data_IF_318882906581
#
_entry.id   IF_318882906581
#
_cell.length_a   1.000
_cell.length_b   1.000
_cell.length_c   1.000
_cell.angle_alpha   90.00
_cell.angle_beta   90.00
_cell.angle_gamma   90.00
#
_symmetry.space_group_name_H-M   'P 1'
#
loop_
_entity.id
_entity.type
_entity.pdbx_description
1 polymer ?
#
# COMPACT_ATOMS: atom_id res chain seq x y z
N UNK A 1 11.70 -1.51 7.39
CA UNK A 1 10.55 -1.28 7.40
C UNK A 1 10.01 -0.15 6.27
N UNK A 2 9.27 -0.16 5.26
CA UNK A 2 9.39 0.28 4.22
C UNK A 2 7.66 1.03 4.06
N UNK A 3 7.62 2.03 3.80
CA UNK A 3 6.59 2.33 3.66
C UNK A 3 5.95 2.20 2.30
N UNK A 4 4.33 1.64 1.58
CA UNK A 4 4.39 1.79 0.21
C UNK A 4 2.55 2.51 0.36
N UNK A 5 1.84 2.63 -0.42
CA UNK A 5 0.68 3.03 -0.87
C UNK A 5 -0.01 2.54 -1.89
N UNK A 6 -1.35 3.07 -1.55
CA UNK A 6 -2.45 2.02 -2.60
C UNK A 6 -3.44 2.87 -2.65
N UNK A 7 -3.17 3.03 -3.73
CA UNK A 7 -5.23 3.69 -3.87
C UNK A 7 -6.21 2.89 -4.27
N UNK A 8 -6.89 3.03 -3.09
CA UNK A 8 -8.26 2.35 -2.80
C UNK A 8 -9.44 3.46 -1.98
N UNK A 9 -10.38 2.99 -2.61
CA UNK A 9 -11.56 3.37 -1.62
C UNK A 9 -11.87 3.72 -0.48
N UNK A 10 -11.73 2.77 0.27
CA UNK A 10 -11.39 2.80 1.39
C UNK A 10 -10.05 1.64 2.19
N UNK A 11 -10.01 2.18 3.64
CA UNK A 11 -8.95 1.06 4.64
C UNK A 11 -9.50 -0.29 4.16
N UNK A 12 -10.71 -0.82 4.55
CA UNK A 12 -11.59 -1.97 4.68
C UNK A 12 -11.14 -2.92 2.88
N UNK A 13 -10.60 -2.24 2.53
CA UNK A 13 -10.92 -2.60 0.92
C UNK A 13 -9.23 -3.17 0.96
N UNK A 14 -8.55 -2.46 1.41
CA UNK A 14 -6.83 -2.96 1.63
C UNK A 14 -7.01 -3.69 2.38
N UNK A 15 -7.42 -3.84 3.67
CA UNK A 15 -7.57 -4.93 4.59
C UNK A 15 -7.95 -5.94 4.23
N UNK A 16 -9.20 -6.19 3.66
CA UNK A 16 -9.34 -7.44 2.93
C UNK A 16 -8.74 -7.39 1.53
N UNK A 17 -8.08 -7.13 0.90
CA UNK A 17 -7.32 -7.68 0.40
C UNK A 17 -6.11 -8.08 0.65
N UNK A 18 -5.04 -7.60 1.38
CA UNK A 18 -4.30 -7.81 1.89
C UNK A 18 -4.65 -9.44 3.30
N UNK A 19 -5.95 -9.44 3.46
CA UNK A 19 -6.29 -10.12 4.74
C UNK A 19 -5.34 -10.96 5.62
N UNK A 20 -5.12 -11.80 5.59
CA UNK A 20 -3.93 -12.39 6.67
C UNK A 20 -2.62 -13.20 5.26
N UNK A 21 -2.49 -12.68 4.49
CA UNK A 21 -1.30 -12.72 3.64
C UNK A 21 -0.16 -12.86 4.44
N UNK A 22 0.61 -14.13 3.81
CA UNK A 22 2.12 -14.29 4.48
C UNK A 22 2.80 -12.95 3.18
N UNK A 23 3.51 -12.45 3.60
CA UNK A 23 4.58 -11.40 3.56
C UNK A 23 4.69 -10.57 3.88
N UNK A 24 4.09 -10.05 5.27
CA UNK A 24 4.52 -9.34 6.56
C UNK A 24 4.34 -7.63 5.67
N UNK A 25 2.51 -7.27 5.57
CA UNK A 25 2.11 -5.91 5.08
C UNK A 25 1.14 -5.74 6.05
N UNK A 26 0.92 -4.52 6.75
CA UNK A 26 0.04 -3.92 7.62
C UNK A 26 -0.71 -2.88 6.62
N UNK A 27 -1.99 -2.25 6.70
CA UNK A 27 -2.38 -0.52 6.90
C UNK A 27 -2.34 -0.24 8.02
N UNK A 28 -1.18 1.53 7.51
CA UNK A 28 -1.08 2.21 9.13
C UNK A 28 -2.31 2.86 8.90
N UNK A 29 -2.94 3.69 8.03
CA UNK A 29 -3.97 4.76 7.70
C UNK A 29 -4.23 5.02 6.73
N UNK A 30 -4.86 5.85 6.12
CA UNK A 30 -5.85 6.94 5.23
C UNK A 30 -4.32 8.16 5.11
N UNK A 31 -3.48 7.85 3.77
CA UNK A 31 -2.51 9.20 3.59
C UNK A 31 -3.75 10.66 2.66
N UNK A 32 -4.58 10.32 1.92
CA UNK A 32 -5.02 11.52 1.46
C UNK A 32 -6.64 10.83 0.77
N UNK A 33 -7.15 11.21 0.30
CA UNK A 33 -8.97 11.09 -0.26
C UNK A 33 -8.54 9.86 -0.81
N UNK A 34 -7.40 9.30 -1.72
CA UNK A 34 -7.80 8.12 -2.98
C UNK A 34 -6.46 7.01 -2.46
N UNK A 35 -5.68 7.77 -1.65
CA UNK A 35 -4.49 6.76 -1.07
C UNK A 35 -4.33 6.09 0.24
N UNK A 36 -4.43 4.50 0.41
CA UNK A 36 -4.22 4.60 1.59
C UNK A 36 -2.69 3.77 2.18
N UNK A 37 -1.82 4.18 3.61
CA UNK A 37 -0.57 4.29 3.50
C UNK A 37 -0.48 2.53 4.03
N UNK A 38 0.70 2.14 4.11
CA UNK A 38 0.53 0.75 4.18
C UNK A 38 2.58 0.35 4.24
N UNK A 39 2.30 -0.28 5.24
CA UNK A 39 4.02 -0.93 6.03
C UNK A 39 4.60 -2.59 5.74
N UNK A 40 5.68 -2.21 5.44
CA UNK A 40 6.15 -3.52 5.11
C UNK A 40 6.45 -4.14 6.36
N UNK A 41 6.35 -5.34 6.99
CA UNK A 41 7.14 -5.71 8.40
C UNK A 41 7.93 -6.67 8.21
N UNK A 42 8.37 -6.92 6.88
CA UNK A 42 9.56 -8.16 6.94
C UNK A 42 10.87 -7.61 6.41
N UNK A 43 11.84 -7.85 6.26
CA UNK A 43 13.35 -7.58 5.77
C UNK A 43 13.17 -7.20 4.08
N UNK A 44 14.03 -6.51 3.82
CA UNK A 44 14.36 -6.12 1.98
C UNK A 44 14.17 -7.89 1.66
N UNK A 45 15.26 -9.09 1.79
CA UNK A 45 15.43 -9.44 1.23
C UNK A 45 14.06 -10.80 0.88
N UNK A 46 13.38 -10.80 1.77
CA UNK A 46 11.70 -11.23 2.17
C UNK A 46 10.81 -10.68 1.62
N UNK A 47 10.79 -9.72 1.38
CA UNK A 47 10.33 -8.42 0.98
C UNK A 47 10.27 -8.32 -0.27
N UNK A 48 11.82 -8.41 -1.45
CA UNK A 48 11.70 -8.80 -2.53
C UNK A 48 10.98 -9.46 -3.59
N UNK A 49 11.15 -11.10 -2.55
CA UNK A 49 10.40 -12.68 -2.55
C UNK A 49 9.09 -12.35 -2.52
N UNK A 50 8.52 -11.40 -2.17
CA UNK A 50 7.20 -11.49 -1.52
C UNK A 50 5.98 -10.18 -2.27
N UNK A 51 7.34 -9.15 -2.75
CA UNK A 51 6.51 -8.40 -3.46
C UNK A 51 5.42 -8.66 -4.48
N UNK A 52 5.92 -8.93 -5.62
CA UNK A 52 4.82 -9.80 -6.70
C UNK A 52 3.54 -10.09 -6.13
N UNK A 53 3.80 -11.21 -5.19
CA UNK A 53 2.46 -11.66 -4.69
C UNK A 53 1.61 -10.86 -3.77
N UNK A 54 2.18 -9.69 -3.05
CA UNK A 54 1.44 -8.82 -2.17
C UNK A 54 0.57 -8.23 -4.05
N UNK A 55 1.20 -7.53 -4.53
CA UNK A 55 0.95 -6.68 -5.79
C UNK A 55 -0.37 -7.34 -6.44
N UNK A 56 -0.04 -8.60 -6.89
CA UNK A 56 -0.95 -9.39 -7.61
C UNK A 56 -2.13 -9.51 -7.07
N UNK A 57 -2.26 -9.32 -5.23
CA UNK A 57 -3.20 -9.68 -4.20
C UNK A 57 -4.19 -8.55 -4.64
N UNK A 58 -3.75 -7.09 -4.33
CA UNK A 58 -4.28 -5.77 -4.36
C UNK A 58 -4.88 -5.83 -6.18
N UNK A 59 -3.90 -6.12 -6.83
CA UNK A 59 -4.59 -5.89 -8.01
C UNK A 59 -5.60 -6.84 -8.49
N UNK A 60 -6.00 -7.95 -8.09
CA UNK A 60 -7.11 -9.16 -7.85
C UNK A 60 -8.10 -8.37 -7.47
N UNK A 61 -8.09 -7.54 -6.22
CA UNK A 61 -9.21 -6.77 -5.54
C UNK A 61 -9.24 -5.64 -6.34
N UNK A 62 -8.91 -5.07 -7.49
CA UNK A 62 -8.95 -3.81 -8.24
C UNK A 62 -8.30 -2.51 -7.45
N UNK A 63 -7.13 -3.13 -6.13
CA UNK A 63 -6.31 -1.96 -6.17
C UNK A 63 -5.22 -2.00 -6.78
N UNK A 64 -4.33 -0.86 -6.79
CA UNK A 64 -3.34 -0.33 -7.44
C UNK A 64 -1.78 0.18 -6.41
N UNK A 65 -0.80 -0.46 -6.51
CA UNK A 65 0.22 0.32 -5.22
C UNK A 65 0.75 1.22 -6.41
N UNK A 66 0.82 2.12 -5.61
CA UNK A 66 1.28 3.88 -6.42
C UNK A 66 2.18 4.46 -5.70
N UNK A 67 3.14 5.48 -6.45
CA UNK A 67 4.28 5.92 -5.89
C UNK A 67 3.84 6.78 -4.98
N UNK A 68 4.86 7.21 -4.06
CA UNK A 68 4.10 8.12 -2.65
C UNK A 68 3.82 9.51 -3.16
N UNK A 69 2.68 9.17 -3.32
CA UNK A 69 2.19 11.22 -3.57
C UNK A 69 2.88 11.97 -3.33
N UNK A 70 3.25 12.63 -3.73
CA UNK A 70 4.09 14.24 -3.75
C UNK A 70 2.95 14.98 -3.32
N UNK A 71 2.67 15.34 -2.14
CA UNK A 71 2.15 16.49 -1.63
C UNK A 71 2.80 17.57 -2.21
N UNK A 72 2.03 17.59 -3.15
CA UNK A 72 2.26 18.56 -4.05
C UNK A 72 1.67 20.19 -3.33
N UNK A 73 2.25 20.72 -2.29
CA UNK A 73 2.03 21.73 -1.86
C UNK A 73 2.07 22.89 -3.22
N UNK A 74 0.46 23.58 -3.79
CA UNK A 74 0.29 24.13 -4.35
C UNK A 74 1.96 25.49 -4.32
N UNK A 75 2.44 26.08 -5.29
CA UNK A 75 3.26 27.38 -4.94
C UNK A 75 2.04 28.40 -4.62
N UNK A 76 2.48 28.71 -3.43
CA UNK A 76 2.04 30.03 -2.93
C UNK A 76 2.19 31.66 -3.56
N UNK A 77 0.80 31.90 -4.15
CA UNK A 77 0.56 32.76 -5.23
C UNK A 77 0.98 34.47 -4.68
#
# INVERSE_FOLDING_TARGET
MERFYVRAPSINAVRRALGRAPGGARVVGRYDRETIECLHTMDERSRARHWPMLVSRLERAGLTVVERPSRLIPPES
#
